data_IF_249280134201
#
_entry.id   IF_249280134201
#
_cell.length_a   1.000
_cell.length_b   1.000
_cell.length_c   1.000
_cell.angle_alpha   90.00
_cell.angle_beta   90.00
_cell.angle_gamma   90.00
#
_symmetry.space_group_name_H-M   'P 1'
#
loop_
_entity.id
_entity.type
_entity.pdbx_description
1 polymer ?
#
# COMPACT_ATOMS: atom_id res chain seq x y z
N UNK A 1 -40.33 22.18 -4.44
CA UNK A 1 -38.80 22.21 -5.52
C UNK A 1 -39.07 20.75 -5.50
N UNK A 2 -38.93 20.14 -6.90
CA UNK A 2 -38.95 18.41 -6.82
C UNK A 2 -37.44 17.48 -6.67
N UNK A 3 -37.93 16.55 -6.45
CA UNK A 3 -37.00 15.73 -5.65
C UNK A 3 -35.72 15.45 -6.56
N UNK A 4 -35.66 16.00 -8.03
CA UNK A 4 -34.56 16.05 -8.77
C UNK A 4 -33.31 17.46 -8.42
N UNK A 5 -33.93 18.37 -7.75
CA UNK A 5 -33.42 19.82 -7.69
C UNK A 5 -32.50 19.51 -6.36
N UNK A 6 -33.24 18.61 -5.59
CA UNK A 6 -32.33 18.30 -4.32
C UNK A 6 -31.54 17.56 -4.33
N UNK A 7 -31.76 16.59 -5.53
CA UNK A 7 -30.93 15.56 -5.42
C UNK A 7 -28.95 15.93 -6.09
N UNK A 8 -29.48 16.84 -6.91
CA UNK A 8 -28.32 18.04 -7.56
C UNK A 8 -27.40 18.58 -7.22
N UNK A 9 -28.59 19.45 -5.68
CA UNK A 9 -27.43 20.10 -5.28
C UNK A 9 -26.70 19.03 -3.66
N UNK A 10 -27.30 17.81 -3.47
CA UNK A 10 -26.06 17.51 -2.62
C UNK A 10 -25.11 16.89 -3.46
N UNK A 11 -25.62 16.00 -4.36
CA UNK A 11 -24.13 16.18 -5.32
C UNK A 11 -22.92 17.01 -5.70
N UNK A 12 -23.48 17.95 -5.91
CA UNK A 12 -23.06 18.94 -5.97
C UNK A 12 -21.92 19.44 -4.33
N UNK A 13 -22.51 19.40 -3.59
CA UNK A 13 -22.13 19.82 -2.12
C UNK A 13 -21.00 18.44 -1.86
N UNK A 14 -21.67 17.13 -1.94
CA UNK A 14 -20.40 16.67 -1.95
C UNK A 14 -19.32 16.03 -3.26
N UNK A 15 -19.17 16.87 -3.62
CA UNK A 15 -18.59 17.08 -4.80
C UNK A 15 -17.51 18.12 -4.56
N UNK A 16 -17.62 18.94 -3.79
CA UNK A 16 -17.34 20.33 -3.31
C UNK A 16 -16.36 20.40 -2.11
N UNK A 17 -17.32 19.31 -0.81
CA UNK A 17 -16.50 18.90 -0.02
C UNK A 17 -15.37 17.93 -0.07
N UNK A 18 -15.52 16.80 -0.90
CA UNK A 18 -14.57 15.93 -1.79
C UNK A 18 -12.85 17.00 -2.04
N UNK A 19 -13.45 17.57 -3.04
CA UNK A 19 -12.22 18.59 -3.44
C UNK A 19 -11.92 19.40 -2.54
N UNK A 20 -12.60 20.12 -1.39
CA UNK A 20 -11.93 20.66 -0.56
C UNK A 20 -10.82 19.71 0.18
N UNK A 21 -11.48 18.74 0.99
CA UNK A 21 -10.45 17.44 1.11
C UNK A 21 -9.80 17.22 0.38
N UNK A 22 -9.77 16.98 -0.78
CA UNK A 22 -8.05 16.32 -1.52
C UNK A 22 -7.79 17.87 -1.68
N UNK A 23 -8.09 19.05 -1.45
CA UNK A 23 -6.75 20.04 -1.68
C UNK A 23 -6.16 20.63 0.31
N UNK A 24 -6.79 20.23 0.83
CA UNK A 24 -6.48 20.33 2.14
C UNK A 24 -5.63 19.37 2.69
N UNK A 25 -5.91 17.74 2.37
CA UNK A 25 -4.84 16.46 2.21
C UNK A 25 -3.55 16.48 1.75
N UNK A 26 -3.34 17.42 0.17
CA UNK A 26 -2.23 18.06 -0.70
C UNK A 26 -1.44 18.61 0.01
N UNK A 27 -1.90 19.99 0.58
CA UNK A 27 -0.96 20.79 1.80
C UNK A 27 -0.16 20.40 2.83
N UNK A 28 -1.25 18.94 3.36
CA UNK A 28 -0.75 18.35 4.32
C UNK A 28 0.39 17.46 4.00
N UNK A 29 0.51 16.63 2.65
CA UNK A 29 1.62 15.97 2.52
C UNK A 29 3.00 16.32 3.25
N UNK A 30 3.78 15.32 3.52
CA UNK A 30 5.47 15.62 4.19
C UNK A 30 5.76 15.06 3.07
N UNK A 31 7.06 16.28 2.43
CA UNK A 31 8.02 15.78 1.33
C UNK A 31 8.84 15.65 1.97
N UNK A 32 9.70 14.39 2.13
CA UNK A 32 10.82 13.84 2.97
C UNK A 32 11.70 12.90 1.83
N UNK A 33 12.07 14.10 0.41
CA UNK A 33 13.29 13.34 -0.17
C UNK A 33 14.29 12.77 -0.06
N UNK A 34 14.15 11.13 -0.75
CA UNK A 34 15.63 10.37 -0.83
C UNK A 34 16.57 10.94 -1.52
N UNK A 35 17.98 10.51 -1.18
CA UNK A 35 18.75 10.51 -2.08
C UNK A 35 18.71 9.65 -2.82
N UNK A 36 19.15 10.23 -4.46
CA UNK A 36 18.85 10.33 -6.03
C UNK A 36 19.55 8.48 -5.95
N UNK A 37 20.08 7.94 -5.10
CA UNK A 37 20.87 6.70 -5.00
C UNK A 37 20.15 5.34 -4.85
N UNK A 38 19.08 6.14 -3.38
CA UNK A 38 17.42 5.26 -2.92
C UNK A 38 16.77 4.68 -4.38
N UNK A 39 16.67 5.58 -5.44
CA UNK A 39 15.89 4.65 -6.48
C UNK A 39 16.54 5.52 -8.20
N UNK A 40 15.62 4.36 -8.67
CA UNK A 40 16.00 5.08 -10.29
C UNK A 40 14.96 6.17 -10.64
N UNK A 41 15.77 6.95 -11.28
CA UNK A 41 15.61 8.39 -11.55
C UNK A 41 14.58 8.65 -12.89
N UNK A 42 14.78 7.20 -14.30
CA UNK A 42 13.94 6.93 -15.24
C UNK A 42 12.50 7.18 -15.16
N UNK A 43 12.17 7.94 -15.83
CA UNK A 43 10.40 8.04 -15.64
C UNK A 43 9.61 6.89 -16.83
N UNK A 44 8.85 6.76 -15.68
CA UNK A 44 7.50 5.88 -17.02
C UNK A 44 6.49 5.46 -16.93
N UNK A 45 5.53 5.42 -18.22
CA UNK A 45 4.11 5.11 -17.70
C UNK A 45 3.74 4.08 -16.44
N UNK A 46 2.96 4.42 -15.73
CA UNK A 46 2.23 3.18 -14.79
C UNK A 46 0.81 3.32 -14.77
N UNK A 47 0.80 1.69 -15.21
CA UNK A 47 -0.43 0.85 -15.29
C UNK A 47 -0.62 0.27 -14.53
N UNK A 48 -0.16 -0.04 -13.30
CA UNK A 48 -0.20 -0.53 -11.76
C UNK A 48 -0.14 -0.01 -10.60
N UNK A 49 -0.83 -0.11 -9.42
CA UNK A 49 -0.25 0.44 -8.01
C UNK A 49 -0.75 -0.72 -7.19
N UNK A 50 0.30 -0.54 -5.97
CA UNK A 50 1.00 -1.83 -5.65
C UNK A 50 0.45 -1.07 -4.00
N UNK A 51 -0.42 -2.21 -3.23
CA UNK A 51 -0.49 -1.47 -1.85
C UNK A 51 0.04 -2.60 -1.06
N UNK A 52 0.95 -1.93 -0.01
CA UNK A 52 1.53 -2.74 1.00
C UNK A 52 1.64 -2.52 2.12
N UNK A 53 2.34 -3.06 3.05
CA UNK A 53 2.76 -2.50 4.58
C UNK A 53 4.14 -2.87 5.18
N UNK A 54 4.64 -2.13 6.04
CA UNK A 54 5.76 -2.03 6.77
C UNK A 54 6.33 -2.99 7.41
N UNK A 55 5.52 -3.29 7.71
CA UNK A 55 5.59 -4.87 9.33
C UNK A 55 6.52 -3.79 10.38
N UNK A 56 6.67 -2.59 10.33
CA UNK A 56 6.88 -1.42 10.57
C UNK A 56 7.05 -1.20 12.29
N UNK A 57 7.45 -0.76 13.01
CA UNK A 57 7.09 -0.68 14.61
C UNK A 57 6.94 0.97 15.27
N UNK A 58 6.95 1.64 14.43
CA UNK A 58 7.69 3.53 14.63
C UNK A 58 6.52 4.13 14.20
N UNK A 59 7.15 4.64 12.88
CA UNK A 59 6.35 5.60 11.95
C UNK A 59 6.71 5.22 10.51
N UNK A 60 5.93 5.89 9.70
CA UNK A 60 5.78 5.50 7.61
C UNK A 60 7.40 6.42 7.88
N UNK A 61 7.59 7.51 8.74
CA UNK A 61 9.10 8.07 8.21
C UNK A 61 10.23 7.22 8.56
N UNK A 62 9.89 6.60 9.87
CA UNK A 62 11.01 5.56 10.52
C UNK A 62 11.34 4.79 9.69
N UNK A 63 9.81 3.96 8.88
CA UNK A 63 10.65 3.16 8.11
C UNK A 63 10.97 3.25 6.23
N UNK A 64 10.61 4.51 6.42
CA UNK A 64 11.05 4.81 5.00
C UNK A 64 12.09 5.08 5.12
N UNK A 65 12.85 6.15 6.17
CA UNK A 65 14.56 6.17 6.52
C UNK A 65 14.96 4.77 6.40
N UNK A 66 14.84 3.71 7.02
CA UNK A 66 15.15 2.59 7.07
C UNK A 66 15.67 1.92 6.10
N UNK A 67 14.36 2.32 4.60
CA UNK A 67 14.19 1.58 3.71
C UNK A 67 15.41 2.52 2.97
N UNK A 68 15.15 3.73 2.33
CA UNK A 68 16.38 4.36 2.01
C UNK A 68 17.91 4.08 1.98
N UNK A 69 18.20 4.32 3.63
CA UNK A 69 19.70 3.09 3.96
C UNK A 69 20.12 2.48 3.04
N UNK A 70 18.89 0.97 3.27
CA UNK A 70 19.15 -0.25 2.65
C UNK A 70 19.45 0.02 1.60
N UNK A 71 18.77 0.91 0.93
CA UNK A 71 18.57 0.84 -1.03
C UNK A 71 19.92 1.61 -1.12
N UNK A 72 20.06 2.38 -0.42
CA UNK A 72 21.74 3.21 -0.89
C UNK A 72 22.90 2.10 -0.37
N UNK A 73 23.03 1.47 0.64
CA UNK A 73 23.62 -0.06 0.97
C UNK A 73 24.37 -0.77 0.08
N UNK A 74 22.01 -1.32 -0.64
CA UNK A 74 22.30 -2.38 -1.50
C UNK A 74 22.78 -2.21 -3.26
N UNK A 75 22.44 -0.67 -3.46
CA UNK A 75 22.80 -0.22 -4.84
C UNK A 75 24.62 0.14 -4.84
N UNK A 76 25.17 0.38 -3.57
CA UNK A 76 26.28 0.65 -4.09
C UNK A 76 27.13 -0.10 -3.79
N UNK A 77 26.64 -1.20 -2.66
CA UNK A 77 27.75 -2.46 -2.14
C UNK A 77 27.64 -3.36 -2.51
N UNK A 78 26.07 -3.92 -3.17
CA UNK A 78 25.73 -5.01 -3.41
C UNK A 78 25.13 -5.89 -2.55
N UNK A 79 24.48 -6.68 -2.34
CA UNK A 79 23.80 -7.89 -1.55
C UNK A 79 24.64 -9.07 -1.26
N UNK A 80 24.30 -9.77 -0.32
CA UNK A 80 24.96 -11.05 -0.10
C UNK A 80 25.49 -12.01 -1.28
N UNK A 81 24.96 -12.09 -2.36
CA UNK A 81 24.72 -12.59 -3.63
C UNK A 81 25.80 -11.61 -4.87
N UNK A 82 26.07 -10.00 -4.11
CA UNK A 82 27.05 -9.33 -5.38
C UNK A 82 25.89 -8.71 -6.13
N UNK A 83 24.77 -8.61 -5.81
CA UNK A 83 23.62 -7.83 -6.84
C UNK A 83 23.01 -6.61 -6.41
N UNK A 84 23.02 -5.78 -6.99
CA UNK A 84 23.23 -4.01 -6.59
C UNK A 84 21.68 -4.01 -7.58
N UNK A 85 21.51 -3.23 -6.43
CA UNK A 85 19.36 -2.77 -6.45
C UNK A 85 18.95 -1.76 -5.46
N UNK A 86 17.86 -1.39 -5.78
CA UNK A 86 17.47 -0.67 -4.93
C UNK A 86 15.94 -0.66 -4.75
N UNK A 87 15.90 -0.86 -3.34
CA UNK A 87 13.98 -1.55 -2.88
C UNK A 87 13.37 0.04 -2.53
N UNK A 88 12.08 0.58 -2.75
CA UNK A 88 11.89 1.61 -2.55
C UNK A 88 10.58 1.99 -3.12
N UNK A 89 9.73 2.78 -2.50
CA UNK A 89 8.28 3.23 -2.00
C UNK A 89 8.04 4.71 -2.51
N UNK A 90 7.63 5.56 -3.22
CA UNK A 90 7.21 6.56 -3.26
C UNK A 90 6.24 7.25 -1.94
N UNK A 91 5.63 6.77 -2.01
CA UNK A 91 4.43 7.16 -1.12
C UNK A 91 4.50 6.27 0.46
N UNK A 92 4.16 6.94 1.13
CA UNK A 92 3.65 6.28 2.74
C UNK A 92 2.66 6.55 3.50
N UNK A 93 1.68 6.16 4.19
CA UNK A 93 1.20 6.32 5.14
C UNK A 93 0.64 5.59 6.42
N UNK A 94 1.32 6.98 7.45
CA UNK A 94 1.49 6.24 9.02
C UNK A 94 -0.34 6.06 9.49
N UNK A 95 -0.43 5.50 10.87
CA UNK A 95 -1.38 5.28 11.79
C UNK A 95 -2.03 6.16 11.79
N UNK A 96 -1.51 7.20 11.61
CA UNK A 96 -2.72 8.57 11.88
C UNK A 96 -3.02 9.19 10.41
N UNK A 97 -2.79 8.81 9.63
CA UNK A 97 -2.97 9.15 8.12
C UNK A 97 -1.76 10.34 7.90
N UNK A 98 -1.19 10.67 8.27
CA UNK A 98 0.28 11.41 7.91
C UNK A 98 0.16 10.77 6.40
N UNK A 99 0.60 11.26 5.64
CA UNK A 99 1.04 10.85 3.91
C UNK A 99 2.21 11.72 3.68
N UNK A 100 3.37 10.83 3.20
CA UNK A 100 4.63 10.87 3.01
C UNK A 100 4.95 11.10 1.44
N UNK A 101 5.90 11.89 0.87
CA UNK A 101 6.18 11.74 -0.63
C UNK A 101 7.84 11.78 -0.27
N UNK A 102 8.32 10.65 -1.05
CA UNK A 102 10.00 9.82 -0.58
C UNK A 102 10.76 10.56 -2.26
N UNK A 103 9.70 10.21 -3.50
CA UNK A 103 10.14 10.63 -4.43
C UNK A 103 9.54 10.69 -5.66
N UNK A 104 9.50 11.14 -6.75
CA UNK A 104 8.34 11.37 -8.05
C UNK A 104 7.89 9.40 -8.25
N UNK A 105 6.40 9.61 -8.07
CA UNK A 105 6.15 8.45 -8.41
C UNK A 105 6.11 7.46 -10.00
N UNK A 106 6.62 8.96 -10.70
CA UNK A 106 6.88 8.41 -11.68
C UNK A 106 8.49 7.79 -12.28
N UNK A 107 9.30 7.90 -11.16
CA UNK A 107 10.22 7.23 -11.23
C UNK A 107 10.01 5.20 -10.51
N UNK A 108 11.35 5.27 -10.51
CA UNK A 108 11.04 3.57 -9.66
C UNK A 108 11.83 3.08 -8.61
N UNK A 109 11.51 1.77 -8.16
CA UNK A 109 12.75 0.97 -7.46
C UNK A 109 12.05 -0.30 -7.50
N UNK A 110 12.51 -0.79 -7.08
CA UNK A 110 12.05 -2.82 -6.88
C UNK A 110 11.29 -2.64 -5.81
N UNK A 111 10.26 -3.57 -5.95
CA UNK A 111 9.40 -2.96 -4.24
C UNK A 111 7.95 -4.59 -4.55
N UNK A 112 7.49 -5.35 -5.74
CA UNK A 112 6.89 -6.07 -5.80
C UNK A 112 8.02 -7.21 -6.50
N UNK A 113 9.02 -7.66 -6.03
CA UNK A 113 9.27 -9.09 -6.60
C UNK A 113 9.24 -9.49 -8.55
N UNK A 114 8.41 -8.52 -9.12
CA UNK A 114 8.41 -8.76 -10.47
C UNK A 114 9.28 -8.66 -11.72
N UNK A 115 10.60 -8.16 -10.95
CA UNK A 115 11.47 -7.71 -12.05
C UNK A 115 11.69 -6.39 -12.36
N UNK A 116 12.47 -5.52 -13.22
CA UNK A 116 12.45 -4.64 -13.44
C UNK A 116 11.28 -4.10 -14.59
N UNK A 117 10.35 -4.88 -15.81
CA UNK A 117 9.73 -4.82 -16.00
C UNK A 117 8.14 -4.16 -15.50
N UNK A 118 8.05 -5.10 -14.49
CA UNK A 118 6.88 -4.61 -13.47
C UNK A 118 6.91 -3.26 -12.14
N UNK A 119 8.36 -3.47 -11.83
CA UNK A 119 8.84 -2.27 -11.18
C UNK A 119 8.16 -1.19 -12.00
N UNK A 120 8.86 -0.57 -12.94
CA UNK A 120 8.94 0.52 -13.57
C UNK A 120 7.32 0.84 -13.99
N UNK A 121 6.94 -0.04 -14.32
CA UNK A 121 4.97 0.14 -14.64
C UNK A 121 4.58 0.18 -13.40
N UNK A 122 4.86 0.41 -12.13
CA UNK A 122 3.90 0.10 -11.06
C UNK A 122 4.09 1.61 -10.17
N UNK A 123 3.27 1.76 -9.11
CA UNK A 123 3.53 2.62 -8.08
C UNK A 123 3.26 1.95 -6.99
N UNK A 124 4.17 2.16 -6.13
CA UNK A 124 3.70 1.50 -4.58
C UNK A 124 3.31 2.33 -3.58
N UNK A 125 2.28 2.30 -2.59
CA UNK A 125 2.53 2.53 -1.30
C UNK A 125 2.45 1.75 -0.29
N UNK A 126 3.22 2.45 0.71
CA UNK A 126 3.49 1.20 2.09
C UNK A 126 2.66 2.03 3.23
N UNK A 127 1.68 1.36 3.85
CA UNK A 127 1.08 1.24 4.96
C UNK A 127 1.63 1.32 6.39
N UNK A 128 2.46 1.66 7.16
CA UNK A 128 2.80 1.55 8.66
C UNK A 128 1.99 0.59 9.39
N UNK A 129 2.39 -0.47 9.48
CA UNK A 129 1.51 -1.32 10.15
C UNK A 129 2.51 -2.55 10.73
N UNK A 130 2.14 -3.57 11.41
CA UNK A 130 3.04 -4.34 11.96
C UNK A 130 2.71 -5.84 11.81
N UNK A 131 1.71 -5.83 10.93
CA UNK A 131 1.39 -7.01 10.01
C UNK A 131 0.60 -7.77 10.99
N UNK A 132 1.56 -9.38 11.06
CA UNK A 132 0.94 -10.14 11.73
C UNK A 132 1.35 -10.35 13.46
N UNK A 133 0.29 -10.28 14.09
CA UNK A 133 0.37 -10.84 15.89
C UNK A 133 0.58 -12.02 16.17
N UNK A 134 1.21 -11.86 17.21
CA UNK A 134 1.31 -13.34 17.69
C UNK A 134 0.83 -13.03 19.10
N UNK A 135 -0.28 -14.40 19.60
CA UNK A 135 -0.82 -14.16 20.64
C UNK A 135 0.19 -15.52 21.54
N UNK A 136 0.88 -15.02 22.77
CA UNK A 136 1.03 -16.32 23.25
C UNK A 136 0.70 -15.94 24.97
N UNK A 137 -0.24 -16.71 25.54
CA UNK A 137 -0.42 -16.27 27.20
C UNK A 137 -1.41 -15.29 27.10
N UNK A 138 -2.15 -14.85 26.62
CA UNK A 138 -3.20 -13.70 26.60
C UNK A 138 -2.19 -12.47 26.50
N UNK A 139 -1.01 -12.33 26.07
CA UNK A 139 -0.20 -11.33 25.64
C UNK A 139 -0.08 -11.20 24.25
N UNK A 140 0.30 -10.10 23.05
CA UNK A 140 0.03 -10.02 21.81
C UNK A 140 1.85 -9.65 21.61
N UNK A 141 2.15 -9.84 20.78
CA UNK A 141 3.87 -9.80 19.93
C UNK A 141 3.74 -9.63 18.62
N UNK A 142 4.58 -8.89 18.55
CA UNK A 142 4.95 -8.50 17.14
C UNK A 142 5.86 -9.37 16.56
N UNK A 143 5.85 -9.45 15.40
CA UNK A 143 6.79 -10.84 14.40
C UNK A 143 8.64 -10.87 15.03
N UNK A 144 9.00 -9.65 15.78
CA UNK A 144 9.90 -9.58 16.30
C UNK A 144 10.16 -10.35 17.96
N UNK A 145 8.48 -10.70 18.34
CA UNK A 145 9.32 -11.05 19.20
C UNK A 145 8.20 -10.20 20.77
N UNK A 146 8.34 -8.67 20.38
CA UNK A 146 7.99 -8.07 21.26
C UNK A 146 6.61 -7.41 21.93
N UNK A 147 6.36 -7.34 22.85
CA UNK A 147 5.13 -6.97 23.60
C UNK A 147 4.60 -5.96 23.11
N UNK A 148 3.25 -5.98 23.14
CA UNK A 148 2.07 -4.53 22.19
C UNK A 148 1.63 -4.85 23.15
N UNK A 149 0.67 -3.42 23.14
CA UNK A 149 -0.60 -2.97 24.05
C UNK A 149 -1.48 -2.80 22.87
N UNK A 150 -2.46 -3.60 23.15
CA UNK A 150 -3.96 -2.90 22.04
C UNK A 150 -4.01 -1.54 22.55
N UNK A 151 -4.02 -0.48 22.90
CA UNK A 151 -4.19 0.83 23.13
C UNK A 151 -3.31 1.49 22.06
N UNK A 152 -2.19 0.93 21.71
CA UNK A 152 -1.16 1.49 20.89
C UNK A 152 -1.42 0.59 19.53
N UNK A 153 -1.97 -0.28 19.17
CA UNK A 153 -1.33 -1.22 18.36
C UNK A 153 -3.12 -2.02 18.18
N UNK A 154 -4.25 -1.74 17.83
CA UNK A 154 -5.49 -1.92 17.31
C UNK A 154 -5.55 -3.30 16.77
N UNK A 155 -6.16 -4.69 18.19
CA UNK A 155 -6.05 -5.64 16.82
C UNK A 155 -7.32 -6.27 16.05
N UNK A 156 -6.76 -6.62 15.16
CA UNK A 156 -8.08 -7.70 14.20
C UNK A 156 -7.78 -8.92 14.22
N UNK A 157 -8.85 -9.67 14.82
CA UNK A 157 -8.53 -11.08 14.96
C UNK A 157 -9.91 -11.46 13.70
N UNK A 158 -9.18 -12.32 12.58
CA UNK A 158 -10.23 -12.87 11.56
C UNK A 158 -10.15 -13.79 12.41
N UNK A 159 -11.35 -14.48 12.00
CA UNK A 159 -12.36 -15.70 12.36
C UNK A 159 -11.50 -17.14 11.99
N UNK A 160 -10.87 -17.13 10.21
CA UNK A 160 -9.88 -18.36 10.04
C UNK A 160 -8.29 -17.55 9.79
N UNK A 161 -7.55 -18.38 10.10
CA UNK A 161 -6.20 -18.38 10.31
C UNK A 161 -5.73 -17.79 8.24
N UNK A 162 -6.08 -16.73 8.13
CA UNK A 162 -5.17 -16.17 6.97
C UNK A 162 -3.92 -16.07 6.49
N UNK A 163 -3.24 -16.90 5.90
CA UNK A 163 -1.25 -17.00 5.43
C UNK A 163 -0.54 -17.60 7.04
N UNK A 164 -1.46 -18.40 7.66
CA UNK A 164 -0.75 -19.01 9.26
C UNK A 164 -1.04 -18.00 10.47
N UNK A 165 -1.91 -16.86 10.26
CA UNK A 165 -2.38 -16.16 11.72
C UNK A 165 -3.58 -15.21 11.69
N UNK A 166 -3.89 -15.98 12.86
CA UNK A 166 -5.50 -15.02 13.43
C UNK A 166 -5.40 -13.71 13.83
N UNK A 167 -4.24 -12.87 14.39
CA UNK A 167 -4.27 -12.10 14.73
C UNK A 167 -3.57 -10.83 13.70
N UNK A 168 -3.41 -9.69 13.26
CA UNK A 168 -3.37 -8.79 12.70
C UNK A 168 -3.15 -6.93 13.60
N UNK A 169 -2.24 -6.56 12.96
CA UNK A 169 -2.85 -5.11 13.66
C UNK A 169 -3.53 -4.45 12.43
N UNK A 170 -4.86 -3.47 13.02
CA UNK A 170 -5.80 -3.09 12.19
C UNK A 170 -5.53 -2.08 11.44
N UNK A 171 -6.13 -1.38 10.39
CA UNK A 171 -5.61 -0.28 9.57
C UNK A 171 -6.58 0.46 10.21
N UNK A 172 -6.22 1.98 10.90
CA UNK A 172 -7.13 2.60 11.54
C UNK A 172 -7.73 3.72 10.38
N UNK A 173 -9.03 4.41 10.81
CA UNK A 173 -9.14 5.20 9.48
C UNK A 173 -9.10 6.25 9.15
N UNK A 174 -8.38 6.90 9.97
CA UNK A 174 -7.20 7.94 9.32
C UNK A 174 -6.36 7.62 8.56
N UNK A 175 -5.56 6.47 8.37
CA UNK A 175 -4.74 5.89 7.69
C UNK A 175 -5.58 5.60 6.04
N UNK A 176 -6.69 4.84 6.31
CA UNK A 176 -7.45 4.75 5.14
C UNK A 176 -8.25 5.77 4.36
N UNK A 177 -8.46 6.73 5.58
CA UNK A 177 -9.08 7.83 4.30
C UNK A 177 -7.90 8.65 4.13
N UNK A 178 -6.52 8.93 4.48
CA UNK A 178 -5.31 9.29 3.68
C UNK A 178 -5.37 8.32 2.47
N UNK A 179 -5.24 6.79 2.94
CA UNK A 179 -5.37 6.11 1.82
C UNK A 179 -6.29 6.33 0.36
N UNK A 180 -7.35 6.58 0.80
CA UNK A 180 -8.42 6.81 -0.22
C UNK A 180 -8.08 7.92 -0.94
N UNK A 181 -8.09 9.30 -0.50
CA UNK A 181 -7.20 10.81 -1.23
C UNK A 181 -6.07 10.00 -2.08
N UNK A 182 -5.29 9.56 -1.36
CA UNK A 182 -4.00 9.40 -2.32
C UNK A 182 -3.84 8.34 -3.11
N UNK A 183 -4.70 7.56 -3.41
CA UNK A 183 -5.36 6.37 -4.56
C UNK A 183 -6.09 7.34 -5.60
N UNK A 184 -6.85 8.44 -4.82
CA UNK A 184 -7.47 8.97 -6.22
C UNK A 184 -6.72 9.89 -6.57
N UNK A 185 -6.11 10.85 -5.75
CA UNK A 185 -5.30 11.68 -6.35
C UNK A 185 -4.14 10.71 -7.60
N UNK A 186 -3.12 10.25 -6.98
CA UNK A 186 -2.10 9.02 -8.03
C UNK A 186 -3.25 8.57 -9.53
N UNK A 187 -4.24 8.78 -9.10
CA UNK A 187 -4.99 7.98 -10.78
C UNK A 187 -5.42 8.82 -11.32
N UNK A 188 -5.80 10.18 -10.71
CA UNK A 188 -5.89 11.17 -11.63
C UNK A 188 -4.98 11.75 -12.19
N UNK A 189 -3.57 11.59 -11.61
CA UNK A 189 -2.09 11.59 -12.18
C UNK A 189 -2.05 10.93 -13.08
N UNK A 190 -2.28 9.49 -13.22
CA UNK A 190 -1.67 8.49 -14.04
C UNK A 190 -3.33 7.58 -14.54
N UNK A 191 -3.50 8.20 -15.67
CA UNK A 191 -4.70 7.28 -16.38
C UNK A 191 -4.04 6.12 -16.68
N UNK A 192 -3.12 5.78 -17.16
CA UNK A 192 -2.60 4.40 -17.75
C UNK A 192 -3.40 3.21 -16.27
N UNK A 193 -3.63 3.73 -15.15
CA UNK A 193 -4.06 2.93 -13.92
C UNK A 193 -5.19 3.08 -13.90
N UNK A 194 -6.34 1.88 -14.44
CA UNK A 194 -7.39 2.04 -14.68
C UNK A 194 -7.83 1.75 -13.07
N UNK A 195 -9.00 2.42 -12.89
CA UNK A 195 -10.39 2.13 -11.28
C UNK A 195 -10.66 0.56 -11.72
N UNK A 196 -9.64 -0.63 -11.42
CA UNK A 196 -10.05 -1.49 -11.22
C UNK A 196 -9.36 -2.80 -10.42
N UNK A 197 -10.12 -3.10 -9.69
CA UNK A 197 -9.02 -4.23 -8.36
C UNK A 197 -9.69 -5.70 -8.65
N UNK A 198 -8.83 -6.60 -8.23
CA UNK A 198 -9.33 -7.85 -8.28
C UNK A 198 -10.46 -8.32 -6.94
N UNK A 199 -11.20 -9.18 -7.57
CA UNK A 199 -12.67 -9.21 -7.25
C UNK A 199 -12.29 -10.17 -5.50
N UNK A 200 -11.45 -10.72 -6.08
CA UNK A 200 -10.75 -11.31 -4.61
C UNK A 200 -9.37 -10.65 -3.97
N UNK A 201 -9.67 -9.33 -3.55
CA UNK A 201 -8.48 -8.89 -2.97
C UNK A 201 -6.88 -9.45 -1.95
N UNK A 202 -7.70 -10.35 -1.98
CA UNK A 202 -6.35 -10.99 -0.22
C UNK A 202 -6.77 -12.40 -0.97
N UNK A 203 -6.18 -12.96 -2.10
CA UNK A 203 -6.33 -14.49 -2.65
C UNK A 203 -5.44 -15.63 -1.89
N UNK A 204 -6.05 -17.08 -1.52
CA UNK A 204 -4.78 -17.51 -1.19
C UNK A 204 -4.01 -17.82 -1.92
N UNK A 205 -4.45 -18.10 -3.21
CA UNK A 205 -3.61 -18.05 -4.10
C UNK A 205 -3.02 -17.33 -4.90
N UNK A 206 -1.84 -16.71 -5.26
CA UNK A 206 -1.53 -15.28 -5.67
C UNK A 206 -1.81 -15.84 -7.59
N UNK A 207 -1.50 -14.69 -8.26
CA UNK A 207 -1.78 -14.25 -9.95
C UNK A 207 -0.10 -15.43 -9.92
N UNK A 208 -0.21 -15.90 -11.18
CA UNK A 208 0.46 -16.25 -12.34
C UNK A 208 1.41 -15.20 -12.72
N UNK A 209 2.53 -15.54 -12.97
CA UNK A 209 3.50 -14.48 -13.74
C UNK A 209 2.62 -13.63 -15.19
N UNK A 210 1.90 -14.02 -15.73
CA UNK A 210 1.12 -14.05 -16.70
C UNK A 210 0.26 -13.13 -16.98
N UNK A 211 -0.65 -13.46 -15.76
CA UNK A 211 -2.16 -12.99 -14.94
C UNK A 211 -1.32 -11.32 -14.20
N UNK A 212 -0.54 -11.46 -13.17
CA UNK A 212 0.38 -10.19 -12.74
C UNK A 212 0.79 -9.51 -13.81
N UNK A 213 1.41 -10.12 -15.13
CA UNK A 213 1.95 -9.25 -16.02
C UNK A 213 1.03 -8.35 -17.24
N UNK A 214 -0.30 -9.23 -17.27
CA UNK A 214 -1.31 -8.69 -18.03
C UNK A 214 -2.16 -7.25 -17.14
N UNK A 215 -2.25 -7.66 -15.93
CA UNK A 215 -3.38 -7.04 -14.89
C UNK A 215 -2.53 -5.40 -14.69
N UNK A 216 -3.88 -4.65 -15.19
CA UNK A 216 -3.66 -3.13 -15.26
C UNK A 216 -4.32 -2.82 -13.99
N UNK A 217 -4.21 -1.68 -12.71
CA UNK A 217 -4.82 -1.19 -11.67
C UNK A 217 -4.90 -1.86 -10.55
N UNK A 218 -5.27 -2.02 -9.65
CA UNK A 218 -4.92 -1.87 -7.91
C UNK A 218 -4.82 -2.97 -7.47
N UNK A 219 -3.35 -3.62 -6.92
CA UNK A 219 -2.97 -4.67 -6.11
C UNK A 219 -2.96 -5.00 -5.07
N UNK A 220 -2.85 -5.90 -4.01
CA UNK A 220 -2.10 -6.02 -3.07
C UNK A 220 -0.55 -6.65 -3.37
N UNK A 221 0.21 -6.27 -2.47
CA UNK A 221 1.76 -6.89 -2.64
C UNK A 221 1.54 -8.84 -2.51
N UNK A 222 0.58 -9.31 -1.78
CA UNK A 222 0.29 -11.04 -1.88
C UNK A 222 0.06 -11.19 -2.95
N UNK A 223 -0.46 -10.64 -4.13
CA UNK A 223 -0.36 -11.53 -5.17
C UNK A 223 1.18 -11.47 -6.34
N UNK A 224 2.54 -11.34 -5.56
CA UNK A 224 3.32 -11.50 -6.00
C UNK A 224 4.33 -12.91 -6.02
N UNK A 225 3.28 -13.53 -4.63
CA UNK A 225 4.04 -14.67 -4.09
C UNK A 225 4.32 -16.13 -5.30
N UNK A 226 4.47 -15.83 -6.48
CA UNK A 226 4.29 -16.81 -7.35
C UNK A 226 5.68 -16.79 -7.71
N UNK A 227 6.53 -16.06 -7.59
CA UNK A 227 8.09 -14.75 -7.97
C UNK A 227 9.20 -15.49 -7.15
N UNK A 228 8.96 -16.62 -6.33
CA UNK A 228 10.18 -17.14 -5.20
C UNK A 228 9.71 -18.35 -4.48
N UNK A 229 10.27 -19.37 -4.38
CA UNK A 229 10.40 -20.73 -4.37
C UNK A 229 9.82 -20.77 -2.52
N UNK A 230 8.39 -21.24 -2.30
CA UNK A 230 8.38 -21.94 -1.00
C UNK A 230 8.55 -21.73 -0.02
N UNK A 231 8.66 -20.44 0.76
CA UNK A 231 9.22 -19.71 2.24
C UNK A 231 9.08 -18.74 2.57
N UNK A 232 8.85 -17.44 1.23
CA UNK A 232 8.15 -16.19 2.06
C UNK A 232 7.62 -15.84 0.77
N UNK A 233 5.81 -16.55 1.46
CA UNK A 233 4.89 -15.91 0.95
C UNK A 233 4.58 -14.22 1.06
N UNK A 234 4.87 -13.35 0.23
CA UNK A 234 4.25 -12.02 0.82
C UNK A 234 3.18 -11.74 1.68
N UNK A 235 2.87 -11.65 2.54
CA UNK A 235 1.57 -11.33 3.59
C UNK A 235 1.69 -9.52 3.68
N UNK A 236 1.93 -9.18 2.97
CA UNK A 236 1.42 -7.57 2.92
C UNK A 236 0.46 -7.85 1.80
N UNK A 237 -0.61 -6.67 1.84
CA UNK A 237 -1.65 -5.74 3.12
C UNK A 237 -1.81 -7.45 3.45
N UNK A 238 -2.13 -6.92 4.97
CA UNK A 238 -2.88 -8.20 5.65
C UNK A 238 -4.06 -8.07 5.62
N UNK A 239 -5.04 -9.36 5.87
CA UNK A 239 -6.25 -9.58 5.61
C UNK A 239 -7.20 -8.21 6.24
N UNK A 240 -6.69 -7.85 7.29
CA UNK A 240 -7.44 -6.74 8.00
C UNK A 240 -7.35 -5.56 7.40
N UNK A 241 -7.07 -5.00 6.22
CA UNK A 241 -7.82 -3.99 5.06
C UNK A 241 -8.99 -4.75 4.79
N UNK A 242 -9.36 -5.69 4.77
CA UNK A 242 -10.57 -6.37 4.20
C UNK A 242 -11.69 -5.53 4.52
N UNK A 243 -12.18 -5.74 5.92
CA UNK A 243 -13.33 -4.65 6.68
C UNK A 243 -13.63 -3.12 5.85
N UNK A 244 -12.08 -2.34 5.42
CA UNK A 244 -12.27 -1.30 4.70
C UNK A 244 -12.67 -0.91 3.02
N UNK A 245 -12.27 -2.64 2.87
CA UNK A 245 -12.47 -2.61 0.91
C UNK A 245 -13.62 -2.34 0.51
N UNK A 246 -14.72 -2.25 1.13
CA UNK A 246 -16.13 -1.59 0.30
C UNK A 246 -16.09 -0.05 0.49
N UNK A 247 -15.56 0.45 2.08
CA UNK A 247 -15.41 1.95 1.50
C UNK A 247 -14.48 2.70 0.77
N UNK A 248 -13.50 1.82 0.60
CA UNK A 248 -11.85 2.04 -0.47
C UNK A 248 -12.93 2.22 -1.90
N UNK A 249 -13.40 1.08 -2.58
CA UNK A 249 -14.28 0.60 -3.52
C UNK A 249 -15.44 1.52 -3.77
N UNK A 250 -15.99 2.01 -2.68
CA UNK A 250 -17.42 2.82 -3.28
C UNK A 250 -16.47 4.26 -2.88
N UNK A 251 -15.27 4.97 -2.58
CA UNK A 251 -14.99 6.30 -2.43
C UNK A 251 -14.43 6.14 -3.71
N UNK A 252 -13.78 5.52 -4.33
CA UNK A 252 -12.82 5.75 -5.57
C UNK A 252 -13.42 5.38 -6.92
N UNK A 253 -15.03 4.51 -6.41
CA UNK A 253 -15.68 4.05 -7.90
C UNK A 253 -14.93 2.42 -8.32
N UNK A 254 -14.43 2.34 -7.80
CA UNK A 254 -13.49 0.93 -8.40
C UNK A 254 -14.41 -0.28 -9.05
N UNK A 255 -13.57 -0.55 -9.99
CA UNK A 255 -14.33 -1.98 -10.16
C UNK A 255 -13.81 -3.09 -9.82
N UNK A 256 -14.72 -4.24 -9.46
CA UNK A 256 -14.25 -5.54 -9.12
C UNK A 256 -14.32 -6.30 -10.42
N UNK A 257 -13.22 -6.89 -10.55
CA UNK A 257 -12.88 -7.66 -11.58
C UNK A 257 -12.22 -8.80 -11.35
N UNK A 258 -12.92 -10.43 -11.79
CA UNK A 258 -12.05 -11.32 -12.13
C UNK A 258 -11.02 -10.99 -12.91
N UNK A 259 -10.29 -12.34 -12.71
CA UNK A 259 -8.53 -12.02 -13.17
C UNK A 259 -8.39 -13.41 -12.97
#
# INVERSE_FOLDING_TARGET
MSQSVLSRAAEVAVETITETLHKQWKESIVEMPWDERAYYQEQYPKDQLFLHHTDGRTSAAASARYLEGSSIKTRVSGDSRGQHYSVGVPWWVDRDGTTIRTFDDRCWAHHNGTGRRGARRSIAIELENLGFINERGGNFYNRYGEEIAEEQYPIHEHPEPWRGSRFYEAYTDAQVDSLILLIDDILRRHPGIPRRIPQNFFPEVPLTRTQLARFKGILAHTFTVGYIPKRYAKYDVSIALRPHMDRICRALKLQRVRI
#
